data_IF_604506449825
#
_entry.id   IF_604506449825
#
_cell.length_a   1.000
_cell.length_b   1.000
_cell.length_c   1.000
_cell.angle_alpha   90.00
_cell.angle_beta   90.00
_cell.angle_gamma   90.00
#
_symmetry.space_group_name_H-M   'P 1'
#
loop_
_entity.id
_entity.type
_entity.pdbx_description
1 polymer ?
#
# COMPACT_ATOMS: atom_id res chain seq x y z
N UNK A 1 -2.34 11.92 11.20
CA UNK A 1 -1.78 10.76 11.34
C UNK A 1 -0.38 11.09 12.40
N UNK A 2 0.09 9.83 13.45
CA UNK A 2 0.99 10.78 13.57
C UNK A 2 2.18 10.24 13.65
N UNK A 3 3.67 10.44 13.29
CA UNK A 3 5.31 9.96 13.23
C UNK A 3 6.16 10.70 14.31
N UNK A 4 6.52 9.42 15.39
CA UNK A 4 7.67 9.71 16.08
C UNK A 4 8.99 9.44 16.05
N UNK A 5 9.90 10.43 16.16
CA UNK A 5 11.08 9.46 15.75
C UNK A 5 12.08 9.08 16.81
N UNK A 6 13.29 8.78 16.89
CA UNK A 6 13.83 7.95 17.78
C UNK A 6 14.05 9.16 18.79
N UNK A 7 14.90 10.80 18.55
CA UNK A 7 14.62 11.61 19.61
C UNK A 7 13.74 12.11 19.89
N UNK A 8 12.69 11.67 19.92
CA UNK A 8 11.27 12.38 19.68
C UNK A 8 10.57 13.42 19.47
N UNK A 9 11.25 13.60 18.52
CA UNK A 9 10.53 14.49 17.92
C UNK A 9 9.00 14.08 17.14
N UNK A 10 7.63 14.86 17.09
CA UNK A 10 6.29 14.41 16.87
C UNK A 10 6.31 15.02 15.62
N UNK A 11 5.63 14.80 14.74
CA UNK A 11 5.12 15.43 13.40
C UNK A 11 3.40 14.86 13.15
N UNK A 12 2.32 15.52 12.51
CA UNK A 12 0.98 15.49 12.38
C UNK A 12 1.46 15.16 10.87
N UNK A 13 0.71 13.96 10.32
CA UNK A 13 0.80 13.79 8.97
C UNK A 13 -0.90 13.59 8.30
N UNK A 14 -0.86 14.34 7.21
CA UNK A 14 -2.71 14.37 7.07
C UNK A 14 -2.89 13.28 6.15
N UNK A 15 -1.84 12.62 5.30
CA UNK A 15 -2.39 11.75 4.71
C UNK A 15 -1.81 10.41 4.34
N UNK A 16 -0.03 10.15 4.99
CA UNK A 16 0.04 8.99 4.71
C UNK A 16 1.67 8.88 5.75
N UNK A 17 1.59 8.07 6.30
CA UNK A 17 3.30 7.96 7.05
C UNK A 17 4.17 6.90 6.41
N UNK A 18 5.62 6.66 5.62
CA UNK A 18 6.53 6.24 5.87
C UNK A 18 7.51 6.30 6.81
N UNK A 19 8.03 4.71 6.81
CA UNK A 19 9.20 4.80 8.15
C UNK A 19 9.70 3.51 7.58
N UNK A 20 11.54 3.62 8.47
CA UNK A 20 12.03 2.85 8.11
C UNK A 20 13.17 2.51 6.54
N UNK A 21 13.97 2.06 6.91
CA UNK A 21 14.73 1.88 5.25
C UNK A 21 14.87 3.09 4.27
N UNK A 22 15.47 3.14 3.03
CA UNK A 22 15.14 4.64 2.51
C UNK A 22 13.83 4.72 1.94
N UNK A 23 13.29 5.97 2.67
CA UNK A 23 12.00 6.50 2.42
C UNK A 23 11.65 7.18 1.12
N UNK A 24 12.79 8.08 1.03
CA UNK A 24 12.18 8.60 0.57
C UNK A 24 11.73 8.33 -1.24
N UNK A 25 12.63 7.69 -1.93
CA UNK A 25 11.87 6.80 -3.02
C UNK A 25 10.66 6.57 -2.72
N UNK A 26 9.92 5.83 -1.97
CA UNK A 26 8.80 5.44 -1.13
C UNK A 26 7.43 6.82 -0.73
N UNK A 27 7.99 7.85 -0.45
CA UNK A 27 7.10 8.98 0.18
C UNK A 27 7.03 9.49 -1.07
N UNK A 28 7.90 9.73 -2.13
CA UNK A 28 7.89 10.27 -3.67
C UNK A 28 6.59 9.72 -4.44
N UNK A 29 6.52 8.28 -4.51
CA UNK A 29 5.73 7.41 -4.95
C UNK A 29 4.42 7.79 -4.59
N UNK A 30 4.36 7.64 -3.32
CA UNK A 30 3.28 7.78 -2.26
C UNK A 30 2.50 9.64 -3.11
N UNK A 31 3.43 10.38 -2.73
CA UNK A 31 2.88 12.14 -2.64
C UNK A 31 2.41 11.69 -4.79
N UNK A 32 2.43 11.39 -5.35
CA UNK A 32 2.57 11.08 -6.78
C UNK A 32 1.28 9.97 -6.98
N UNK A 33 0.66 9.23 -6.47
CA UNK A 33 -0.39 8.47 -6.68
C UNK A 33 -1.35 8.42 -5.33
N UNK A 34 -1.08 8.88 -4.32
CA UNK A 34 -1.99 9.04 -3.33
C UNK A 34 -2.97 9.81 -3.96
N UNK A 35 -4.53 9.51 -3.36
CA UNK A 35 -5.94 9.63 -4.00
C UNK A 35 -6.57 9.77 -2.10
N UNK A 36 -6.97 10.91 -1.85
CA UNK A 36 -8.06 10.75 -0.68
C UNK A 36 -9.57 10.15 -1.29
N UNK A 37 -10.02 8.95 0.10
CA UNK A 37 -10.98 8.17 -0.46
C UNK A 37 -11.15 7.32 -1.00
N UNK A 38 -10.06 6.74 -1.71
CA UNK A 38 -9.41 5.68 -2.38
C UNK A 38 -9.97 4.61 -1.91
N UNK A 39 -10.69 3.00 -2.63
CA UNK A 39 -10.81 2.14 -1.60
C UNK A 39 -9.69 1.36 -0.90
N UNK A 40 -10.22 0.67 -0.28
CA UNK A 40 -8.99 -0.24 0.43
C UNK A 40 -8.20 -1.15 -0.39
N UNK A 41 -9.16 -2.06 -1.59
CA UNK A 41 -8.21 -2.67 -2.51
C UNK A 41 -7.34 -0.99 -3.47
N UNK A 42 -7.63 0.17 -3.80
CA UNK A 42 -6.49 0.43 -4.01
C UNK A 42 -5.24 1.65 -3.22
N UNK A 43 -5.96 2.10 -2.25
CA UNK A 43 -4.61 1.95 -0.75
C UNK A 43 -3.88 1.12 -1.23
N UNK A 44 -4.19 -0.36 -1.12
CA UNK A 44 -3.39 -0.77 -0.69
C UNK A 44 -2.35 -1.36 -2.13
N UNK A 45 -3.16 -1.26 -3.37
CA UNK A 45 -1.96 -1.25 -4.06
C UNK A 45 -1.37 -0.13 -4.28
N UNK A 46 -1.77 1.04 -4.13
CA UNK A 46 -0.61 2.46 -4.13
C UNK A 46 0.42 2.24 -2.85
N UNK A 47 0.23 1.84 -2.08
CA UNK A 47 1.15 1.39 -1.02
C UNK A 47 2.11 -0.04 -1.30
N UNK A 48 1.87 -1.34 -1.83
CA UNK A 48 2.59 -1.89 -2.22
C UNK A 48 3.70 -1.28 -3.56
N UNK A 49 3.24 -0.78 -4.20
CA UNK A 49 4.02 -0.50 -5.64
C UNK A 49 4.64 0.93 -5.00
N UNK A 50 4.21 1.93 -3.80
CA UNK A 50 5.51 2.60 -3.67
C UNK A 50 6.40 2.11 -2.54
N UNK A 51 6.21 0.96 -1.85
CA UNK A 51 7.35 -0.31 -1.22
C UNK A 51 8.11 -0.82 -2.17
N UNK A 52 7.69 -1.13 -3.52
CA UNK A 52 8.55 -1.86 -4.33
C UNK A 52 9.79 -0.97 -4.93
N UNK A 53 9.21 0.46 -5.35
CA UNK A 53 9.58 1.60 -5.75
C UNK A 53 11.47 1.86 -4.72
N UNK A 54 10.89 2.07 -3.03
CA UNK A 54 12.41 2.05 -2.39
C UNK A 54 12.45 0.86 -1.99
N UNK A 55 12.92 -0.30 -2.85
CA UNK A 55 13.33 -1.50 -2.62
C UNK A 55 14.47 -1.70 -3.72
N UNK A 56 14.34 -1.01 -4.84
CA UNK A 56 15.07 -1.21 -6.00
C UNK A 56 16.10 -0.64 -5.94
N UNK A 57 16.77 0.68 -5.30
CA UNK A 57 17.68 1.55 -4.67
C UNK A 57 18.83 0.34 -3.97
N UNK A 58 18.20 -0.49 -2.92
CA UNK A 58 18.93 -1.20 -2.01
C UNK A 58 19.65 -2.62 -2.07
N UNK A 59 19.32 -2.87 -2.77
CA UNK A 59 19.72 -4.58 -3.17
C UNK A 59 20.50 -4.63 -4.64
N UNK A 60 21.76 -4.86 -5.23
CA UNK A 60 22.09 -5.06 -6.31
C UNK A 60 21.20 -6.31 -6.94
N UNK A 61 20.23 -6.54 -7.87
CA UNK A 61 19.56 -7.86 -9.27
C UNK A 61 18.90 -8.60 -8.58
N UNK A 62 18.30 -8.73 -7.25
CA UNK A 62 17.66 -10.06 -6.96
C UNK A 62 16.79 -10.06 -5.55
N UNK A 63 15.91 -8.65 -5.66
CA UNK A 63 14.96 -9.10 -4.57
C UNK A 63 13.48 -9.81 -5.04
N UNK A 64 13.09 -10.76 -4.36
CA UNK A 64 12.18 -11.14 -4.48
C UNK A 64 11.08 -10.16 -4.45
N UNK A 65 10.11 -10.71 -5.58
CA UNK A 65 8.25 -9.75 -5.79
C UNK A 65 8.39 -9.39 -4.56
N UNK A 66 7.47 -8.24 -3.92
CA UNK A 66 6.78 -8.05 -2.69
C UNK A 66 5.53 -8.90 -2.94
N UNK A 67 5.44 -9.87 -2.47
CA UNK A 67 4.69 -11.03 -2.72
C UNK A 67 3.24 -10.75 -0.76
N UNK A 68 2.14 -11.63 -1.57
CA UNK A 68 1.27 -11.68 -0.20
C UNK A 68 1.79 -12.01 1.06
N UNK A 69 2.69 -13.17 0.89
CA UNK A 69 3.49 -13.97 1.93
C UNK A 69 4.79 -12.61 2.82
N UNK A 70 5.15 -11.68 2.28
CA UNK A 70 5.91 -11.02 2.94
C UNK A 70 5.31 -9.72 3.50
N UNK A 71 4.20 -10.03 3.81
CA UNK A 71 3.28 -8.37 3.66
C UNK A 71 2.77 -8.64 5.21
N UNK A 72 3.00 -7.86 6.33
CA UNK A 72 1.57 -7.55 7.36
C UNK A 72 0.64 -6.36 7.06
N UNK A 73 -0.39 -6.87 6.99
CA UNK A 73 -1.62 -5.97 6.64
C UNK A 73 -2.46 -5.60 7.51
N UNK A 74 -2.81 -4.14 8.68
CA UNK A 74 -4.01 -4.31 9.16
C UNK A 74 -4.61 -2.89 8.92
N UNK A 75 -5.73 -2.67 9.21
CA UNK A 75 -6.91 -1.81 8.88
C UNK A 75 -7.51 -1.02 10.32
N UNK A 76 -7.90 -0.11 10.81
CA UNK A 76 -8.53 0.62 11.07
C UNK A 76 -10.00 0.75 10.86
N UNK A 77 -10.96 0.15 10.92
CA UNK A 77 -11.98 -0.31 9.92
C UNK A 77 -13.25 1.11 10.97
N UNK A 78 -13.50 1.93 10.39
CA UNK A 78 -14.18 3.00 11.01
C UNK A 78 -15.81 2.39 11.11
N UNK A 79 -16.17 1.29 9.95
CA UNK A 79 -17.64 0.84 10.20
C UNK A 79 -17.88 0.03 11.83
N UNK A 80 -16.74 -0.20 11.88
CA UNK A 80 -16.67 -1.19 13.03
C UNK A 80 -17.71 -0.89 14.56
N UNK A 81 -18.31 -1.22 15.39
CA UNK A 81 -18.70 -0.30 16.57
C UNK A 81 -18.14 -0.31 17.51
N UNK A 82 -17.22 -1.22 17.37
CA UNK A 82 -15.97 -1.34 19.08
C UNK A 82 -14.16 -0.94 18.34
N UNK A 83 -13.94 -2.22 18.05
CA UNK A 83 -12.61 -2.90 17.70
C UNK A 83 -12.55 -2.46 16.26
N UNK A 84 -11.79 -1.09 16.12
CA UNK A 84 -11.87 -0.74 14.69
C UNK A 84 -10.70 -1.54 13.92
N UNK A 85 -9.41 -1.93 14.83
CA UNK A 85 -8.23 -2.89 14.43
C UNK A 85 -8.42 -4.04 14.05
N UNK A 86 -8.35 -4.51 13.06
CA UNK A 86 -8.30 -5.65 12.00
C UNK A 86 -7.12 -6.35 11.28
N UNK A 87 -6.76 -7.37 11.22
CA UNK A 87 -5.42 -8.07 10.30
C UNK A 87 -6.07 -8.53 9.20
N UNK A 88 -5.29 -7.96 7.77
CA UNK A 88 -6.16 -8.84 6.69
C UNK A 88 -4.58 -9.91 6.41
N UNK A 89 -4.83 -11.07 6.44
CA UNK A 89 -4.10 -12.17 6.10
C UNK A 89 -4.23 -13.33 4.90
N UNK A 90 -2.93 -13.88 4.90
CA UNK A 90 -3.70 -15.50 3.90
C UNK A 90 -4.60 -14.60 2.90
N UNK A 91 -5.69 -15.91 2.24
CA UNK A 91 -6.65 -15.36 0.80
C UNK A 91 -7.32 -14.35 1.12
N UNK A 92 -6.96 -13.72 2.11
CA UNK A 92 -8.08 -12.44 2.42
C UNK A 92 -7.09 -11.31 1.80
N UNK A 93 -5.81 -11.53 2.12
CA UNK A 93 -5.15 -10.15 1.19
C UNK A 93 -4.69 -10.50 0.13
N UNK A 94 -4.58 -11.93 -0.35
CA UNK A 94 -4.14 -12.62 -1.39
C UNK A 94 -5.31 -11.78 -2.98
N UNK A 95 -6.96 -11.88 -2.22
CA UNK A 95 -7.72 -11.84 -3.03
C UNK A 95 -8.06 -10.57 -3.15
N UNK A 96 -7.63 -9.11 -2.13
CA UNK A 96 -7.06 -7.12 -2.49
C UNK A 96 -6.38 -7.69 -3.26
N UNK A 97 -4.94 -8.25 -3.25
CA UNK A 97 -4.08 -7.93 -4.60
C UNK A 97 -4.13 -8.42 -5.93
N UNK A 98 -4.96 -9.57 -6.01
CA UNK A 98 -5.40 -10.18 -7.71
C UNK A 98 -6.33 -9.22 -8.16
N UNK A 99 -7.14 -8.80 -7.82
CA UNK A 99 -8.36 -7.99 -8.71
C UNK A 99 -8.68 -7.05 -9.44
N UNK A 100 -7.37 -7.35 -10.05
CA UNK A 100 -7.35 -6.74 -11.97
C UNK A 100 -6.48 -7.02 -12.90
N UNK A 101 -6.61 -8.62 -13.19
CA UNK A 101 -6.28 -9.08 -14.49
C UNK A 101 -8.24 -9.45 -14.67
N UNK A 102 -8.57 -8.74 -14.86
CA UNK A 102 -10.02 -8.82 -15.90
C UNK A 102 -10.16 -8.24 -16.96
N UNK A 103 -9.95 -8.92 -18.18
CA UNK A 103 -9.49 -8.64 -19.64
C UNK A 103 -10.58 -6.92 -19.96
N UNK A 104 -9.61 -6.36 -20.46
CA UNK A 104 -9.90 -5.29 -21.14
C UNK A 104 -11.76 -5.40 -22.05
N UNK A 105 -12.32 -4.86 -21.71
CA UNK A 105 -13.94 -5.25 -23.00
C UNK A 105 -13.68 -5.35 -24.14
N UNK A 106 -13.05 -6.09 -24.86
CA UNK A 106 -13.00 -5.91 -26.52
C UNK A 106 -14.74 -5.56 -26.91
N UNK A 107 -14.14 -4.38 -27.63
CA UNK A 107 -14.97 -3.08 -28.09
C UNK A 107 -15.45 -4.06 -29.31
N UNK A 108 -16.64 -4.59 -29.95
CA UNK A 108 -17.40 -4.62 -30.69
C UNK A 108 -17.79 -3.63 -31.92
N UNK A 109 -16.61 -3.66 -32.74
CA UNK A 109 -16.59 -2.97 -34.28
C UNK A 109 -18.02 -4.50 -34.98
N UNK A 110 -19.13 -2.98 -34.68
CA UNK A 110 -20.14 -3.41 -35.49
C UNK A 110 -19.65 -3.23 -36.86
N UNK A 111 -20.70 -4.02 -38.17
CA UNK A 111 -20.51 -4.78 -38.85
C UNK A 111 -21.15 -3.38 -40.03
#
# INVERSE_FOLDING_TARGET
>A
MYRITYDGSIADEPHFVVMGGTTEPIANALKESYAENASLTDALRIAVAALRAGSADTSGGDQPTLGVASLEVAVLDANRPRRAFRRITGSALQALLVDQESPQSDGESSG
#
